data_IF_764831929167
#
_entry.id   IF_764831929167
#
_cell.length_a   1.000
_cell.length_b   1.000
_cell.length_c   1.000
_cell.angle_alpha   90.00
_cell.angle_beta   90.00
_cell.angle_gamma   90.00
#
_symmetry.space_group_name_H-M   'P 1'
#
loop_
_entity.id
_entity.type
_entity.pdbx_description
1 polymer ?
#
# COMPACT_ATOMS: atom_id res chain seq x y z
N UNK A 1 -14.61 40.14 -17.10
CA UNK A 1 -13.05 40.20 -18.60
C UNK A 1 -12.01 40.08 -17.17
N UNK A 2 -11.83 39.41 -16.97
CA UNK A 2 -10.97 37.99 -16.03
C UNK A 2 -9.48 39.11 -16.67
N UNK A 3 -8.95 38.86 -15.18
CA UNK A 3 -7.24 39.24 -15.16
C UNK A 3 -7.06 38.36 -13.45
N UNK A 4 -8.07 36.98 -13.59
CA UNK A 4 -7.00 36.02 -12.73
C UNK A 4 -5.61 35.58 -13.48
N UNK A 5 -4.61 35.80 -13.18
CA UNK A 5 -3.36 35.53 -13.70
C UNK A 5 -2.16 35.40 -12.23
N UNK A 6 -1.68 34.09 -11.27
CA UNK A 6 -0.10 34.42 -10.83
C UNK A 6 -0.27 34.49 -9.09
N UNK A 7 -1.05 33.52 -8.46
CA UNK A 7 -0.97 33.73 -7.17
C UNK A 7 -0.63 32.05 -6.93
N UNK A 8 0.33 31.75 -8.01
CA UNK A 8 1.07 30.47 -7.41
C UNK A 8 2.59 30.27 -7.23
N UNK A 9 3.37 30.33 -6.27
CA UNK A 9 4.64 30.25 -5.81
C UNK A 9 5.29 29.09 -7.00
N UNK A 10 6.25 29.65 -7.88
CA UNK A 10 6.84 28.58 -8.82
C UNK A 10 8.05 27.84 -7.61
N UNK A 11 7.05 26.46 -6.67
CA UNK A 11 7.97 25.50 -6.32
C UNK A 11 8.66 24.80 -7.90
N UNK A 12 9.77 24.85 -8.28
CA UNK A 12 10.18 24.05 -9.09
C UNK A 12 11.52 23.21 -7.49
N UNK A 13 10.33 22.75 -7.22
CA UNK A 13 11.12 21.21 -6.66
C UNK A 13 11.32 20.05 -7.43
N UNK A 14 12.24 20.08 -7.55
CA UNK A 14 13.82 18.85 -7.96
C UNK A 14 12.94 17.63 -7.25
N UNK A 15 11.79 17.17 -7.24
CA UNK A 15 11.21 15.92 -6.80
C UNK A 15 12.19 14.83 -7.35
N UNK A 16 13.35 14.75 -6.77
CA UNK A 16 13.87 13.75 -7.15
C UNK A 16 12.68 12.62 -7.31
N UNK A 17 12.41 11.68 -8.52
CA UNK A 17 11.50 10.69 -8.47
C UNK A 17 12.43 9.57 -7.38
N UNK A 18 12.70 9.56 -6.40
CA UNK A 18 12.62 8.25 -5.69
C UNK A 18 11.53 7.68 -5.53
N UNK A 19 11.19 7.14 -6.80
CA UNK A 19 10.29 6.09 -7.30
C UNK A 19 10.25 5.26 -5.62
N UNK A 20 8.91 4.97 -5.33
CA UNK A 20 8.27 4.29 -4.31
C UNK A 20 8.94 3.11 -5.29
N UNK A 21 9.48 2.54 -5.60
CA UNK A 21 9.68 1.27 -6.09
C UNK A 21 9.37 -0.18 -5.04
N UNK A 22 10.11 0.21 -4.12
CA UNK A 22 9.81 -0.62 -2.95
C UNK A 22 8.94 0.17 -1.92
N UNK A 23 8.05 -0.66 -1.03
CA UNK A 23 7.01 -0.44 0.00
C UNK A 23 6.29 -1.82 1.03
N UNK A 24 7.00 -1.82 2.56
CA UNK A 24 6.41 -2.62 2.73
C UNK A 24 5.32 -2.63 3.12
N UNK A 25 4.15 -3.71 3.45
CA UNK A 25 2.78 -3.22 3.53
C UNK A 25 2.46 -4.44 4.49
N UNK A 26 1.72 -3.89 6.08
CA UNK A 26 1.33 -4.71 6.72
C UNK A 26 0.00 -5.49 6.82
N UNK A 27 -0.39 -7.16 7.19
CA UNK A 27 -1.64 -7.34 6.96
C UNK A 27 -1.72 -8.07 8.22
N UNK A 28 -3.46 -8.23 8.91
CA UNK A 28 -3.61 -8.68 9.71
C UNK A 28 -4.93 -9.49 9.29
N UNK A 29 -4.73 -11.24 10.38
CA UNK A 29 -5.85 -12.24 10.31
C UNK A 29 -6.93 -11.29 9.90
N UNK A 30 -7.92 -11.55 9.41
CA UNK A 30 -8.97 -11.50 9.04
C UNK A 30 -10.32 -12.72 9.19
N UNK A 31 -9.93 -13.87 8.46
CA UNK A 31 -10.58 -15.02 8.14
C UNK A 31 -9.53 -16.44 7.49
N UNK A 32 -10.60 -17.22 8.05
CA UNK A 32 -10.17 -18.71 7.11
C UNK A 32 -11.33 -18.99 6.30
N UNK A 33 -10.59 -19.52 5.00
CA UNK A 33 -11.37 -20.02 4.60
C UNK A 33 -10.94 -21.80 4.51
N UNK A 34 -11.16 -22.88 3.41
CA UNK A 34 -11.04 -23.97 3.15
C UNK A 34 -9.56 -24.14 2.80
N UNK A 35 -9.35 -23.54 2.22
CA UNK A 35 -7.77 -23.91 1.61
C UNK A 35 -6.59 -22.20 1.91
N UNK A 36 -7.28 -21.28 1.84
CA UNK A 36 -6.71 -19.99 2.44
C UNK A 36 -6.83 -19.45 3.97
N UNK A 37 -5.99 -18.64 4.56
CA UNK A 37 -6.18 -17.36 5.27
C UNK A 37 -6.36 -16.08 4.86
N UNK A 38 -7.35 -15.35 5.16
CA UNK A 38 -7.78 -13.84 4.17
C UNK A 38 -7.21 -13.22 5.37
N UNK A 39 -6.23 -11.65 5.11
CA UNK A 39 -5.65 -10.73 5.33
C UNK A 39 -6.24 -9.67 4.96
N UNK A 40 -6.42 -8.61 5.68
CA UNK A 40 -7.04 -7.15 5.34
C UNK A 40 -5.78 -6.52 5.62
N UNK A 41 -5.22 -5.32 5.13
CA UNK A 41 -4.46 -4.82 5.17
C UNK A 41 -5.11 -3.63 6.08
N UNK A 42 -3.53 -3.12 7.20
CA UNK A 42 -3.26 -1.97 7.84
C UNK A 42 -2.88 -0.75 6.74
N UNK A 43 -3.77 0.04 6.32
CA UNK A 43 -3.10 1.28 5.86
C UNK A 43 -2.94 2.49 7.11
N UNK A 44 -1.52 2.94 6.86
CA UNK A 44 -1.68 4.21 7.33
C UNK A 44 -2.26 5.18 7.56
N UNK A 45 -2.36 6.16 8.38
CA UNK A 45 -4.02 7.11 8.80
C UNK A 45 -3.52 8.24 7.70
N UNK A 46 -5.04 8.13 6.94
CA UNK A 46 -5.13 9.29 6.07
C UNK A 46 -4.79 8.73 4.37
N UNK A 47 -4.29 7.44 4.82
CA UNK A 47 -3.66 6.64 2.98
C UNK A 47 -4.67 5.51 2.73
N UNK A 48 -4.90 5.28 1.35
CA UNK A 48 -5.88 4.58 0.87
C UNK A 48 -4.82 3.35 0.70
N UNK A 49 -5.76 1.87 0.81
CA UNK A 49 -4.95 0.80 0.86
C UNK A 49 -4.10 0.25 -0.54
N UNK A 50 -3.24 -0.25 -0.39
CA UNK A 50 -2.57 -0.65 -1.77
C UNK A 50 -3.01 -1.78 -2.08
N UNK A 51 -2.94 -2.44 -1.99
CA UNK A 51 -3.88 -4.45 -2.00
C UNK A 51 -5.03 -4.49 -1.50
N UNK A 52 -5.15 -4.01 -0.11
CA UNK A 52 -7.01 -4.11 0.53
C UNK A 52 -7.04 -5.75 1.18
N UNK A 53 -6.54 -6.58 0.09
CA UNK A 53 -7.42 -7.84 0.70
C UNK A 53 -6.21 -9.03 0.44
N UNK A 54 -5.36 -9.93 1.17
CA UNK A 54 -4.38 -10.89 0.76
C UNK A 54 -5.11 -12.05 1.11
N UNK A 55 -5.25 -12.86 0.58
CA UNK A 55 -5.24 -14.61 0.55
C UNK A 55 -3.84 -15.26 0.42
N UNK A 56 -3.64 -16.32 1.48
CA UNK A 56 -2.77 -16.78 1.36
C UNK A 56 -3.01 -18.36 1.86
N UNK A 57 -2.08 -19.31 1.05
CA UNK A 57 -2.44 -20.66 1.48
C UNK A 57 -2.28 -21.08 3.19
N UNK A 58 -3.05 -22.21 3.28
CA UNK A 58 -2.98 -22.65 4.60
C UNK A 58 -1.69 -23.15 5.29
N UNK A 59 -1.18 -24.12 4.16
CA UNK A 59 0.44 -24.64 4.22
C UNK A 59 1.48 -23.96 4.46
N UNK A 60 0.84 -22.38 3.59
CA UNK A 60 2.09 -21.31 4.63
C UNK A 60 1.92 -20.59 5.64
N UNK A 61 0.67 -20.07 5.27
CA UNK A 61 0.10 -18.64 6.89
C UNK A 61 0.39 -19.60 8.06
N UNK A 62 0.39 -21.21 8.20
CA UNK A 62 0.40 -21.50 9.29
C UNK A 62 -0.78 -21.05 10.12
N UNK A 63 -0.31 -20.56 11.32
CA UNK A 63 -1.14 -19.77 12.63
C UNK A 63 -0.45 -17.83 12.81
N UNK A 64 -0.33 -17.78 11.92
CA UNK A 64 0.45 -16.40 12.12
C UNK A 64 -0.76 -15.79 11.61
N UNK A 65 -0.98 -14.49 12.42
CA UNK A 65 -2.33 -13.38 12.74
C UNK A 65 -1.55 -12.00 11.74
N UNK A 66 -0.22 -11.89 11.50
CA UNK A 66 0.06 -10.36 11.06
C UNK A 66 1.12 -11.30 10.04
N UNK A 67 0.95 -10.33 8.82
CA UNK A 67 1.86 -10.56 7.95
C UNK A 67 2.47 -9.46 7.00
N UNK A 68 3.95 -9.30 6.89
CA UNK A 68 4.55 -8.44 5.95
C UNK A 68 5.13 -8.73 4.90
N UNK A 69 4.46 -8.15 3.98
CA UNK A 69 4.78 -8.28 2.47
C UNK A 69 5.20 -6.84 1.73
N UNK A 70 6.42 -7.37 0.90
CA UNK A 70 7.03 -5.97 0.22
C UNK A 70 6.90 -5.77 -1.32
N UNK A 71 6.25 -4.86 -1.41
CA UNK A 71 5.83 -4.72 -2.95
C UNK A 71 6.81 -4.06 -3.61
N UNK A 72 7.87 -4.83 -4.70
CA UNK A 72 8.74 -3.99 -5.59
C UNK A 72 8.03 -3.51 -7.22
N UNK A 73 7.93 -2.70 -7.45
CA UNK A 73 7.61 -2.39 -8.64
C UNK A 73 8.53 -2.31 -9.61
N UNK A 74 9.02 -3.05 -10.73
CA UNK A 74 9.53 -3.26 -11.57
C UNK A 74 9.27 -2.71 -13.20
N UNK A 75 9.56 -1.41 -13.26
CA UNK A 75 8.96 -1.21 -14.94
C UNK A 75 10.00 -1.45 -15.86
#
# INVERSE_FOLDING_TARGET
MLKLLNYYPRYKCEYKEYFMSKKVVTFEYEKETKNSVRYKEVPDEGVAPIVGSLYVQKWFAGNSKTLEITIDKKD
#
